data_IF_984537760418
#
_entry.id   IF_984537760418
#
_cell.length_a   1.000
_cell.length_b   1.000
_cell.length_c   1.000
_cell.angle_alpha   90.00
_cell.angle_beta   90.00
_cell.angle_gamma   90.00
#
_symmetry.space_group_name_H-M   'P 1'
#
loop_
_entity.id
_entity.type
_entity.pdbx_description
1 polymer ?
#
# COMPACT_ATOMS: atom_id res chain seq x y z
N UNK A 1 -20.40 -2.14 -7.89
CA UNK A 1 -20.17 -1.02 -7.29
C UNK A 1 -19.51 0.17 -8.38
N UNK A 2 -18.27 0.26 -8.80
CA UNK A 2 -17.55 0.42 -9.89
C UNK A 2 -18.28 0.54 -11.08
N UNK A 3 -19.05 -0.19 -11.31
CA UNK A 3 -20.16 0.00 -12.68
C UNK A 3 -21.40 0.01 -12.63
N UNK A 4 -21.75 0.66 -11.01
CA UNK A 4 -23.09 1.34 -10.51
C UNK A 4 -22.85 2.87 -10.22
N UNK A 5 -21.77 3.56 -10.94
CA UNK A 5 -21.41 4.92 -10.71
C UNK A 5 -20.87 5.58 -9.72
N UNK A 6 -20.79 4.59 -8.68
CA UNK A 6 -20.13 5.10 -8.23
C UNK A 6 -18.53 5.33 -7.65
N UNK A 7 -18.14 6.71 -7.00
CA UNK A 7 -16.44 6.91 -6.77
C UNK A 7 -15.89 6.04 -6.05
N UNK A 8 -15.08 5.12 -6.75
CA UNK A 8 -14.76 4.06 -5.67
C UNK A 8 -13.10 4.09 -6.06
N UNK A 9 -12.02 4.23 -4.93
CA UNK A 9 -11.03 3.98 -5.13
C UNK A 9 -10.39 2.82 -3.51
N UNK A 10 -9.42 2.33 -4.06
CA UNK A 10 -8.78 1.64 -3.08
C UNK A 10 -7.66 2.61 -2.53
N UNK A 11 -7.09 1.77 -1.16
CA UNK A 11 -6.43 2.29 -0.38
C UNK A 11 -5.33 1.00 -0.13
N UNK A 12 -4.09 0.88 -0.27
CA UNK A 12 -3.60 0.16 0.94
C UNK A 12 -1.94 0.61 0.82
N UNK A 13 -1.02 -0.38 1.13
CA UNK A 13 0.20 -0.17 1.62
C UNK A 13 0.89 -0.62 0.19
N UNK A 14 1.64 0.26 -0.46
CA UNK A 14 2.75 -0.01 -1.55
C UNK A 14 3.69 -1.12 -0.98
N UNK A 15 3.06 -2.98 -0.68
CA UNK A 15 3.70 -3.55 -0.51
C UNK A 15 4.73 -4.50 -1.78
N UNK A 16 5.86 -4.66 -1.33
CA UNK A 16 6.63 -5.08 -2.60
C UNK A 16 6.55 -6.24 -3.51
N UNK A 17 5.37 -6.94 -3.04
CA UNK A 17 4.90 -8.04 -4.16
C UNK A 17 3.74 -7.35 -5.17
N UNK A 18 3.11 -6.70 -4.99
CA UNK A 18 2.25 -5.57 -5.75
C UNK A 18 2.60 -5.58 -6.69
N UNK A 19 2.21 -6.39 -8.05
CA UNK A 19 2.01 -6.19 -9.16
C UNK A 19 1.22 -4.61 -9.82
N UNK A 20 2.22 -3.45 -10.21
CA UNK A 20 1.00 -2.55 -10.61
C UNK A 20 1.79 -2.45 -12.12
N UNK A 21 0.98 -1.66 -12.66
CA UNK A 21 1.05 -1.13 -14.15
C UNK A 21 2.14 0.20 -13.80
N UNK A 22 2.81 0.05 -14.71
CA UNK A 22 4.36 1.46 -14.81
C UNK A 22 3.84 2.63 -14.97
N UNK A 23 2.75 3.27 -14.91
CA UNK A 23 2.35 4.02 -14.24
C UNK A 23 1.71 4.55 -13.24
N UNK A 24 2.44 5.20 -12.14
CA UNK A 24 2.41 5.54 -10.69
C UNK A 24 2.47 7.15 -11.00
N UNK A 25 1.64 7.98 -9.90
CA UNK A 25 2.04 9.33 -10.08
C UNK A 25 1.64 9.62 -8.10
N UNK A 26 2.55 10.05 -7.56
CA UNK A 26 2.66 11.14 -6.76
C UNK A 26 1.92 11.82 -6.31
N UNK A 27 1.14 11.62 -5.08
CA UNK A 27 -0.11 13.14 -5.37
C UNK A 27 0.13 13.65 -3.76
N UNK A 28 0.61 13.08 -2.86
CA UNK A 28 1.08 14.00 -1.86
C UNK A 28 2.76 13.11 -1.33
N UNK A 29 2.83 14.00 -0.19
CA UNK A 29 4.23 13.18 0.61
C UNK A 29 3.82 14.11 2.21
N UNK A 30 4.03 13.39 3.17
CA UNK A 30 3.96 14.08 4.99
C UNK A 30 5.02 13.29 5.42
N UNK A 31 5.52 13.82 6.79
CA UNK A 31 6.13 12.47 7.83
C UNK A 31 5.08 12.42 8.83
N UNK A 32 5.22 11.41 9.64
CA UNK A 32 4.44 11.02 10.81
C UNK A 32 5.28 10.07 11.09
N UNK A 33 5.52 10.75 12.40
CA UNK A 33 6.32 10.15 13.58
C UNK A 33 7.95 10.47 13.01
N UNK A 34 8.72 9.57 12.98
CA UNK A 34 9.77 9.55 12.22
C UNK A 34 9.99 8.79 10.62
N UNK A 35 9.20 8.47 10.10
CA UNK A 35 8.53 7.92 8.72
C UNK A 35 8.46 9.02 7.57
N UNK A 36 8.88 8.97 6.73
CA UNK A 36 8.17 9.63 5.72
C UNK A 36 7.15 9.30 4.47
N UNK A 37 5.87 9.38 4.19
CA UNK A 37 5.28 8.44 4.03
C UNK A 37 4.67 9.30 2.64
N UNK A 38 4.19 8.63 1.35
CA UNK A 38 4.10 8.77 -0.15
C UNK A 38 2.33 8.46 -0.23
N UNK A 39 1.48 9.16 -0.79
CA UNK A 39 0.76 8.67 -1.32
C UNK A 39 0.67 8.90 -2.86
N UNK A 40 0.56 7.34 -3.53
CA UNK A 40 0.91 7.27 -4.84
C UNK A 40 -0.46 7.07 -5.33
N UNK A 41 -0.50 6.90 -6.70
CA UNK A 41 -2.02 6.82 -7.24
C UNK A 41 -1.56 5.64 -8.70
N UNK A 42 -2.53 5.05 -8.70
CA UNK A 42 -2.70 4.39 -9.86
C UNK A 42 -3.62 3.40 -10.29
N UNK A 43 -3.68 2.25 -11.47
CA UNK A 43 -5.01 2.02 -11.67
C UNK A 43 -4.68 0.52 -11.33
N UNK A 44 -5.68 -0.16 -10.46
CA UNK A 44 -5.10 -1.62 -10.34
C UNK A 44 -5.34 -2.39 -11.84
N UNK A 45 -4.21 -3.42 -12.03
CA UNK A 45 -4.26 -4.39 -13.46
C UNK A 45 -5.69 -4.92 -14.01
N UNK A 46 -5.91 -5.01 -14.89
CA UNK A 46 -7.53 -5.50 -15.20
C UNK A 46 -8.44 -4.59 -14.62
N UNK A 47 -8.46 -3.68 -13.79
CA UNK A 47 -9.46 -2.82 -13.34
C UNK A 47 -8.78 -1.63 -14.05
N UNK A 48 -10.38 -0.54 -14.32
CA UNK A 48 -10.56 0.86 -13.74
C UNK A 48 -10.25 1.60 -12.48
N UNK A 49 -10.25 0.98 -11.33
CA UNK A 49 -10.74 1.15 -9.85
C UNK A 49 -9.54 2.03 -9.53
N UNK A 50 -9.43 2.87 -9.53
CA UNK A 50 -8.08 3.54 -8.88
C UNK A 50 -7.79 3.20 -7.58
N UNK A 51 -6.32 3.31 -7.46
CA UNK A 51 -5.59 2.72 -6.43
C UNK A 51 -4.83 4.09 -5.72
N UNK A 52 -4.92 3.97 -4.51
CA UNK A 52 -4.27 5.02 -3.56
C UNK A 52 -3.15 3.75 -3.24
N UNK A 53 -1.97 4.31 -3.07
CA UNK A 53 -0.46 3.88 -2.34
C UNK A 53 -0.03 4.20 -1.26
N UNK A 54 0.43 3.52 -0.09
CA UNK A 54 0.57 3.97 1.10
C UNK A 54 1.98 3.95 1.22
N UNK A 55 2.84 4.11 0.46
CA UNK A 55 4.46 4.41 0.62
C UNK A 55 5.26 4.83 1.28
N UNK A 56 5.88 3.58 2.18
CA UNK A 56 6.66 3.44 2.92
C UNK A 56 7.56 2.65 3.06
N UNK A 57 8.77 2.67 2.38
CA UNK A 57 9.56 1.38 2.12
C UNK A 57 9.43 0.84 3.41
N UNK A 58 10.14 1.65 4.41
CA UNK A 58 10.44 0.99 5.71
C UNK A 58 9.64 -0.11 6.62
N UNK A 59 8.48 0.52 6.23
CA UNK A 59 6.89 -0.54 7.29
C UNK A 59 6.89 -1.56 5.86
N UNK A 60 6.66 -1.53 4.55
CA UNK A 60 6.09 -2.50 3.65
C UNK A 60 6.75 -2.94 2.63
N UNK A 61 8.52 -2.28 2.49
CA UNK A 61 9.02 -2.74 1.20
C UNK A 61 9.66 -4.51 2.01
N UNK A 62 9.32 -5.56 2.91
CA UNK A 62 9.30 -6.40 2.77
C UNK A 62 8.97 -7.33 2.15
N UNK A 63 10.43 -8.29 1.49
CA UNK A 63 10.05 -9.29 0.30
C UNK A 63 9.30 -10.01 1.39
N UNK A 64 8.01 -10.95 0.62
CA UNK A 64 7.70 -12.36 1.02
C UNK A 64 6.09 -11.94 1.60
N UNK A 65 5.48 -12.38 2.46
CA UNK A 65 4.22 -12.13 2.65
C UNK A 65 4.07 -10.64 3.88
N UNK A 66 2.90 -9.98 4.06
CA UNK A 66 3.40 -8.83 3.99
C UNK A 66 2.77 -8.73 5.79
N UNK A 67 2.01 -10.08 6.03
CA UNK A 67 1.85 -10.10 7.24
C UNK A 67 2.43 -11.38 8.26
N UNK A 68 3.14 -12.17 7.75
CA UNK A 68 3.78 -13.32 8.15
C UNK A 68 4.98 -13.54 7.58
N UNK A 69 6.07 -14.56 8.18
CA UNK A 69 7.17 -14.90 8.06
C UNK A 69 7.40 -16.40 7.15
N UNK A 70 8.09 -16.59 6.73
CA UNK A 70 8.45 -18.12 6.17
C UNK A 70 7.77 -19.21 6.56
N UNK A 71 7.61 -19.55 7.87
CA UNK A 71 7.30 -20.69 8.94
C UNK A 71 4.89 -20.14 8.53
N UNK A 72 4.86 -19.12 8.32
CA UNK A 72 3.50 -18.55 8.54
C UNK A 72 2.90 -17.92 9.80
N UNK A 73 3.99 -17.49 10.37
CA UNK A 73 3.87 -16.74 11.96
C UNK A 73 3.78 -15.30 11.60
N UNK A 74 2.69 -14.73 12.17
CA UNK A 74 2.34 -13.08 12.55
C UNK A 74 3.96 -12.08 12.90
N UNK A 75 4.33 -11.26 11.77
CA UNK A 75 4.97 -10.79 12.46
C UNK A 75 4.83 -9.56 13.50
N UNK A 76 5.96 -10.26 14.90
CA UNK A 76 5.79 -9.14 16.17
C UNK A 76 5.26 -7.43 15.71
N UNK A 77 5.71 -6.88 14.74
CA UNK A 77 5.48 -5.33 14.69
C UNK A 77 4.34 -5.07 13.89
N UNK A 78 3.58 -6.46 13.49
CA UNK A 78 2.18 -6.01 12.45
C UNK A 78 1.44 -4.72 13.61
N UNK A 79 1.09 -4.83 14.36
CA UNK A 79 0.40 -3.54 14.98
C UNK A 79 0.65 -2.44 15.05
N UNK A 80 2.50 -2.36 14.91
CA UNK A 80 2.89 -1.12 14.85
C UNK A 80 3.38 -0.20 13.00
N UNK A 81 2.81 -1.36 12.21
CA UNK A 81 2.87 -1.06 10.54
C UNK A 81 1.78 -1.10 10.47
N UNK A 82 0.41 -0.79 11.26
CA UNK A 82 -0.68 -0.48 11.17
C UNK A 82 -0.99 0.70 11.59
N UNK A 83 -0.72 0.83 12.65
CA UNK A 83 -0.77 2.44 13.01
C UNK A 83 0.18 3.08 13.14
N UNK A 84 1.55 2.68 12.20
CA UNK A 84 2.46 3.98 11.94
C UNK A 84 2.74 4.71 12.85
N UNK A 85 3.15 3.58 13.95
CA UNK A 85 3.53 4.19 15.83
C UNK A 85 4.84 3.49 15.79
#
# INVERSE_FOLDING_TARGET
>A
LAQLGQDIRLILPNYRSLKLNDEVQERSSFEIGLHKVRILETILPESSVPVFLVDCPELFGIAGNPYVDTHGHPYSNNAERFALR
#
